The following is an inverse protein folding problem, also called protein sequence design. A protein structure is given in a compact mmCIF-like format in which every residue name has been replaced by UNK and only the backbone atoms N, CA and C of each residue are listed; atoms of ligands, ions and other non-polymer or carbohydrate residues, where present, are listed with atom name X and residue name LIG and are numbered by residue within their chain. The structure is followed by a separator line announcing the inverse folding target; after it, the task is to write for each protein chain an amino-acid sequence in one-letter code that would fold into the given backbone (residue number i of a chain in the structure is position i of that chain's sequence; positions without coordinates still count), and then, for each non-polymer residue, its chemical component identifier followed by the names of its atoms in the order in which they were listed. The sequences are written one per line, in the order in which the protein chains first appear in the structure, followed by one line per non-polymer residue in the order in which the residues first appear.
data_IF_569182144492
#
_entry.id   IF_569182144492
#
_cell.length_a   1.000
_cell.length_b   1.000
_cell.length_c   1.000
_cell.angle_alpha   90.00
_cell.angle_beta   90.00
_cell.angle_gamma   90.00
#
_symmetry.space_group_name_H-M   'P 1'
#
loop_
_entity.id
_entity.type
_entity.pdbx_description
1 polymer ?
#
# COMPACT_ATOMS: atom_id res chain seq x y z
N UNK A 1 0.39 13.12 -0.47
CA UNK A 1 -0.60 13.84 -1.34
C UNK A 1 -2.35 12.92 -1.40
N UNK A 2 -3.13 12.91 -0.31
CA UNK A 2 -4.47 12.25 -0.23
C UNK A 2 -5.52 12.88 -1.08
N UNK A 3 -6.09 11.66 -2.15
CA UNK A 3 -6.90 12.25 -2.61
C UNK A 3 -8.13 12.53 -2.17
N UNK A 4 -8.63 13.42 -2.82
CA UNK A 4 -9.91 14.28 -2.16
C UNK A 4 -11.28 13.54 -1.93
N UNK A 5 -11.84 13.23 -1.12
CA UNK A 5 -12.99 12.16 -0.92
C UNK A 5 -14.17 13.00 -2.26
N UNK A 6 -15.03 11.74 -2.66
CA UNK A 6 -15.55 11.95 -3.76
C UNK A 6 -16.75 13.20 -4.04
N UNK A 7 -17.03 13.78 -2.27
CA UNK A 7 -18.04 14.93 -1.92
C UNK A 7 -17.83 15.83 -2.34
N UNK A 8 -16.34 16.13 -2.37
CA UNK A 8 -15.61 17.12 -2.65
C UNK A 8 -15.61 17.61 -3.82
N UNK A 9 -15.40 16.26 -4.71
CA UNK A 9 -14.87 16.74 -6.45
C UNK A 9 -16.61 16.86 -6.64
N UNK A 10 -17.26 16.27 -6.40
CA UNK A 10 -18.65 16.28 -7.31
C UNK A 10 -19.52 17.78 -6.68
N UNK A 11 -19.06 18.53 -5.82
CA UNK A 11 -18.80 19.93 -5.36
C UNK A 11 -18.32 20.63 -6.29
N UNK A 12 -17.22 20.40 -6.86
CA UNK A 12 -16.87 21.11 -8.17
C UNK A 12 -17.46 21.25 -8.92
N UNK A 13 -17.36 19.72 -9.49
CA UNK A 13 -17.76 19.51 -10.88
C UNK A 13 -19.49 20.41 -10.87
N UNK A 14 -20.34 20.26 -9.78
CA UNK A 14 -21.13 21.86 -9.57
C UNK A 14 -21.55 22.61 -9.81
N UNK A 15 -20.07 23.22 -9.65
CA UNK A 15 -19.48 24.73 -9.70
C UNK A 15 -19.41 25.04 -11.24
N UNK A 16 -18.54 24.09 -11.97
CA UNK A 16 -18.12 24.43 -13.08
C UNK A 16 -18.49 23.84 -14.35
N UNK A 17 -19.18 23.12 -14.40
CA UNK A 17 -19.49 22.10 -15.33
C UNK A 17 -20.94 21.60 -14.82
N UNK A 18 -22.20 21.94 -16.13
CA UNK A 18 -23.42 21.17 -15.65
C UNK A 18 -24.04 20.48 -17.12
N UNK A 19 -24.10 18.71 -16.98
CA UNK A 19 -25.09 18.21 -17.81
C UNK A 19 -26.17 17.32 -17.41
N UNK A 20 -27.20 16.92 -17.92
CA UNK A 20 -28.33 16.30 -17.43
C UNK A 20 -28.20 15.04 -16.61
N UNK A 21 -27.21 14.04 -16.96
CA UNK A 21 -26.77 12.59 -16.08
C UNK A 21 -25.31 12.52 -15.34
N UNK A 22 -24.82 14.12 -15.44
CA UNK A 22 -23.49 14.14 -14.87
C UNK A 22 -23.21 13.35 -13.37
N UNK A 23 -24.70 13.17 -12.35
CA UNK A 23 -24.43 12.38 -11.18
C UNK A 23 -24.34 11.33 -11.25
N UNK A 24 -24.41 10.49 -12.41
CA UNK A 24 -24.38 9.55 -12.67
C UNK A 24 -23.09 8.89 -13.80
N UNK A 25 -22.39 9.89 -14.13
CA UNK A 25 -21.74 9.59 -15.25
C UNK A 25 -20.05 9.72 -14.41
N UNK A 26 -20.33 10.87 -13.64
CA UNK A 26 -19.08 11.05 -12.31
C UNK A 26 -18.80 9.96 -12.12
N UNK A 27 -19.57 8.63 -10.93
CA UNK A 27 -19.08 8.06 -10.45
C UNK A 27 -18.53 6.54 -11.43
N UNK A 28 -19.23 6.81 -12.30
CA UNK A 28 -18.68 5.95 -13.81
C UNK A 28 -17.32 6.27 -13.94
N UNK A 29 -17.01 7.32 -14.35
CA UNK A 29 -15.76 7.94 -15.00
C UNK A 29 -14.90 7.57 -13.90
N UNK A 30 -14.89 7.81 -12.73
CA UNK A 30 -13.85 7.56 -11.83
C UNK A 30 -13.63 5.80 -11.14
N UNK A 31 -14.54 5.44 -11.25
CA UNK A 31 -14.33 3.79 -11.60
C UNK A 31 -13.61 3.09 -12.96
N UNK A 32 -13.22 4.26 -14.03
CA UNK A 32 -12.54 3.65 -15.24
C UNK A 32 -11.33 4.36 -15.31
N UNK A 33 -11.13 5.35 -14.13
CA UNK A 33 -9.65 6.56 -14.12
C UNK A 33 -8.89 5.74 -13.58
N UNK A 34 -7.41 5.75 -14.35
CA UNK A 34 -6.93 4.23 -13.57
C UNK A 34 -5.82 5.17 -12.85
N UNK A 35 -5.90 6.45 -12.95
CA UNK A 35 -5.22 7.51 -12.19
C UNK A 35 -5.70 7.62 -10.32
N UNK A 36 -6.88 8.27 -10.65
CA UNK A 36 -8.02 7.78 -9.62
C UNK A 36 -8.03 6.20 -8.86
N UNK A 37 -8.06 5.43 -9.51
CA UNK A 37 -7.56 4.04 -8.54
C UNK A 37 -6.53 3.40 -8.38
N UNK A 38 -5.39 4.52 -8.95
CA UNK A 38 -3.92 4.11 -8.81
C UNK A 38 -4.10 4.92 -6.96
N UNK A 39 -4.27 6.45 -6.69
CA UNK A 39 -4.31 7.13 -5.86
C UNK A 39 -4.90 6.63 -4.66
N UNK A 40 -6.84 5.86 -4.89
CA UNK A 40 -7.33 5.37 -3.92
C UNK A 40 -7.14 4.17 -3.85
N UNK A 41 -6.26 3.07 -4.62
CA UNK A 41 -5.69 2.15 -4.51
C UNK A 41 -5.72 1.92 -2.91
N UNK A 42 -6.52 1.59 -2.21
CA UNK A 42 -6.56 1.03 -0.84
C UNK A 42 -5.59 0.70 -0.44
N UNK A 43 -4.90 1.43 0.84
CA UNK A 43 -3.91 0.84 1.72
C UNK A 43 -4.61 -0.19 2.88
N UNK A 44 -5.41 -0.44 2.26
CA UNK A 44 -6.38 -1.89 3.08
C UNK A 44 -5.65 -2.88 2.78
N UNK A 45 -4.81 -3.17 2.95
CA UNK A 45 -4.36 -4.46 3.23
C UNK A 45 -4.94 -4.90 4.34
N UNK A 46 -6.08 -5.60 4.32
CA UNK A 46 -6.71 -6.22 5.68
C UNK A 46 -6.05 -6.59 6.82
N UNK A 47 -6.10 -5.76 7.79
CA UNK A 47 -5.43 -6.56 9.05
C UNK A 47 -6.11 -7.88 9.46
N UNK A 48 -6.50 -8.32 8.54
CA UNK A 48 -6.98 -10.12 8.28
C UNK A 48 -6.32 -11.13 8.30
N UNK A 49 -4.96 -11.51 8.62
CA UNK A 49 -5.02 -12.49 8.84
C UNK A 49 -3.66 -12.79 9.28
N UNK A 50 -3.44 -12.09 10.92
CA UNK A 50 -2.54 -12.74 12.09
C UNK A 50 -2.92 -14.36 11.46
N UNK A 51 -2.04 -14.89 10.99
CA UNK A 51 -1.43 -16.61 10.68
C UNK A 51 -1.16 -16.95 12.38
N UNK A 52 -1.78 -17.69 12.90
CA UNK A 52 -1.54 -18.40 14.05
C UNK A 52 0.12 -19.09 13.81
N UNK A 53 1.11 -18.96 14.33
CA UNK A 53 2.03 -19.02 14.05
C UNK A 53 2.34 -20.84 15.08
N UNK A 54 2.26 -21.37 15.01
CA UNK A 54 2.17 -23.19 15.31
C UNK A 54 3.39 -23.20 16.18
N UNK A 55 3.46 -23.26 17.81
CA UNK A 55 4.12 -23.16 18.47
C UNK A 55 5.08 -24.60 18.62
N UNK A 56 6.81 -24.40 18.27
CA UNK A 56 7.33 -25.50 18.11
C UNK A 56 6.92 -26.78 19.58
N UNK A 57 6.91 -27.70 19.00
CA UNK A 57 6.50 -28.88 20.01
C UNK A 57 8.02 -29.40 21.45
N UNK A 58 8.77 -29.18 20.61
CA UNK A 58 10.18 -29.00 21.26
C UNK A 58 10.97 -28.13 21.10
N UNK A 59 11.89 -27.86 21.93
CA UNK A 59 13.03 -27.19 21.58
C UNK A 59 14.20 -27.30 20.57
N UNK A 60 14.40 -26.34 19.94
CA UNK A 60 15.31 -26.06 18.44
C UNK A 60 14.55 -27.08 17.49
N UNK A 61 13.15 -27.04 17.62
CA UNK A 61 12.70 -27.82 16.50
C UNK A 61 12.26 -26.90 15.24
N UNK A 62 12.14 -25.36 15.21
CA UNK A 62 12.03 -24.46 14.39
C UNK A 62 12.95 -23.19 14.13
N UNK A 63 13.52 -22.96 13.50
CA UNK A 63 13.90 -21.80 13.73
C UNK A 63 14.05 -20.40 12.87
N UNK A 64 13.72 -19.63 12.81
CA UNK A 64 13.42 -18.53 12.23
C UNK A 64 14.74 -17.35 11.87
N UNK A 65 15.09 -17.41 10.63
CA UNK A 65 16.54 -16.88 10.52
C UNK A 65 15.17 -15.13 9.44
N UNK A 66 16.32 -14.54 9.70
CA UNK A 66 16.13 -13.47 8.91
C UNK A 66 17.25 -12.15 8.74
N UNK A 67 17.48 -11.62 7.89
CA UNK A 67 17.93 -10.85 7.44
C UNK A 67 18.04 -9.18 8.20
N UNK A 68 19.39 -8.65 9.02
CA UNK A 68 18.83 -7.07 9.22
C UNK A 68 19.43 -6.31 7.60
N UNK A 69 19.09 -5.67 7.16
CA UNK A 69 19.70 -4.92 6.27
C UNK A 69 20.07 -2.78 6.70
N UNK A 70 20.50 -2.11 5.99
CA UNK A 70 20.92 -1.27 6.83
C UNK A 70 21.42 -0.96 8.41
N UNK A 71 22.42 -1.88 8.42
CA UNK A 71 23.07 -1.33 9.45
C UNK A 71 24.51 -0.58 9.31
N UNK A 72 24.49 0.54 10.29
CA UNK A 72 25.98 1.63 9.88
C UNK A 72 26.86 0.60 10.04
N UNK A 73 27.96 1.08 9.08
CA UNK A 73 29.52 0.25 8.90
C UNK A 73 29.86 0.06 9.72
N UNK A 74 30.22 -1.26 10.44
CA UNK A 74 30.81 -1.48 11.72
C UNK A 74 31.57 -2.45 11.57
N UNK A 75 33.10 -2.41 11.70
CA UNK A 75 34.56 -3.13 11.91
C UNK A 75 35.12 -2.71 10.91
N UNK A 76 36.17 -3.36 10.69
CA UNK A 76 37.31 -3.39 9.57
C UNK A 76 36.97 -4.34 8.36
N UNK A 77 35.90 -4.84 8.34
CA UNK A 77 35.23 -5.87 7.60
C UNK A 77 33.64 -5.36 7.46
N UNK A 78 32.99 -4.67 6.53
CA UNK A 78 31.66 -4.63 6.21
C UNK A 78 30.97 -6.01 5.64
N UNK A 79 30.59 -7.02 6.37
CA UNK A 79 30.14 -8.14 5.49
C UNK A 79 28.77 -7.79 5.64
N UNK A 80 28.35 -6.65 4.61
CA UNK A 80 27.04 -6.58 4.42
C UNK A 80 26.81 -7.51 3.10
N UNK A 81 26.65 -8.75 3.05
CA UNK A 81 27.15 -9.78 2.29
C UNK A 81 25.41 -9.64 0.77
N UNK A 82 24.97 -8.85 0.66
CA UNK A 82 23.98 -8.38 0.12
C UNK A 82 23.80 -7.11 -0.31
N UNK A 83 25.10 -6.65 -1.22
CA UNK A 83 24.77 -5.73 -2.57
C UNK A 83 24.21 -6.30 -3.60
N UNK A 84 23.08 -5.76 -3.34
CA UNK A 84 22.51 -6.77 -5.37
C UNK A 84 23.05 -5.12 -6.24
N UNK A 85 23.98 -6.03 -6.54
CA UNK A 85 24.71 -5.24 -8.04
C UNK A 85 23.52 -4.87 -8.90
N UNK A 86 23.07 -3.98 -9.34
CA UNK A 86 21.82 -3.78 -10.55
C UNK A 86 21.82 -4.48 -12.09
#
# INVERSE_FOLDING_TARGET
MTAPSQDIRREKIRTFIWWAIWQKDVPGYFKTCDRSQKVNKSTGKRLRNMTKIQEPSRPLKIFHMDWVTGLPPVGDASYNSCIEEE
#
